data_IF_682194708580
#
_entry.id   IF_682194708580
#
_cell.length_a   1.000
_cell.length_b   1.000
_cell.length_c   1.000
_cell.angle_alpha   90.00
_cell.angle_beta   90.00
_cell.angle_gamma   90.00
#
_symmetry.space_group_name_H-M   'P 1'
#
loop_
_entity.id
_entity.type
_entity.pdbx_description
1 polymer ?
#
# COMPACT_ATOMS: atom_id res chain seq x y z
N UNK A 1 -38.62 3.18 2.94
CA UNK A 1 -37.07 3.31 1.96
C UNK A 1 -36.39 4.13 1.52
N UNK A 2 -35.47 4.81 2.37
CA UNK A 2 -34.36 5.31 1.90
C UNK A 2 -33.48 4.17 0.94
N UNK A 3 -33.72 5.07 -0.49
CA UNK A 3 -32.95 5.21 -1.57
C UNK A 3 -31.78 5.71 -1.27
N UNK A 4 -30.42 5.68 -0.78
CA UNK A 4 -29.17 6.08 -0.53
C UNK A 4 -28.17 5.71 -1.89
N UNK A 5 -28.98 6.17 -3.12
CA UNK A 5 -28.13 6.26 -4.36
C UNK A 5 -26.95 6.22 -3.98
N UNK A 6 -25.72 5.07 -4.26
CA UNK A 6 -24.25 5.46 -4.23
C UNK A 6 -24.21 6.50 -5.14
N UNK A 7 -23.98 7.72 -4.76
CA UNK A 7 -23.01 9.09 -5.78
C UNK A 7 -21.65 8.78 -6.03
N UNK A 8 -21.43 8.13 -5.59
CA UNK A 8 -19.83 7.53 -6.59
C UNK A 8 -19.45 7.10 -7.72
N UNK A 9 -18.46 7.30 -7.86
CA UNK A 9 -18.38 6.45 -9.78
C UNK A 9 -17.94 4.79 -9.25
N UNK A 10 -18.62 4.03 -10.35
CA UNK A 10 -18.33 2.74 -10.25
C UNK A 10 -17.66 2.07 -11.17
N UNK A 11 -16.84 1.48 -11.08
CA UNK A 11 -15.49 0.74 -12.48
C UNK A 11 -16.28 -0.68 -12.71
N UNK A 12 -16.81 -0.72 -13.84
CA UNK A 12 -17.50 -2.13 -14.23
C UNK A 12 -16.49 -2.76 -14.49
N UNK A 13 -15.81 -4.68 -13.75
CA UNK A 13 -14.66 -5.01 -14.25
C UNK A 13 -15.45 -5.95 -14.86
N UNK A 14 -14.94 -6.22 -16.44
CA UNK A 14 -16.03 -7.46 -17.43
C UNK A 14 -14.48 -8.88 -17.45
N UNK A 15 -13.67 -8.65 -17.19
CA UNK A 15 -12.36 -9.15 -16.68
C UNK A 15 -11.43 -8.56 -15.78
N UNK A 16 -10.93 -9.83 -15.09
CA UNK A 16 -9.68 -9.76 -13.92
C UNK A 16 -8.64 -10.30 -14.64
N UNK A 17 -7.55 -9.59 -14.77
CA UNK A 17 -6.04 -10.39 -14.93
C UNK A 17 -5.32 -9.35 -14.09
N UNK A 18 -4.11 -9.73 -14.03
CA UNK A 18 -2.73 -9.28 -13.34
C UNK A 18 -1.77 -9.76 -13.39
N UNK A 19 -0.23 -9.90 -14.11
CA UNK A 19 0.63 -10.87 -13.38
C UNK A 19 0.69 -11.90 -12.33
N UNK A 20 0.11 -11.44 -10.97
CA UNK A 20 0.11 -11.92 -9.89
C UNK A 20 -0.99 -13.13 -9.82
N UNK A 21 -1.87 -13.17 -10.68
CA UNK A 21 -2.98 -14.38 -11.47
C UNK A 21 -2.36 -15.31 -12.13
N UNK A 22 -1.00 -15.43 -12.73
CA UNK A 22 -0.30 -16.41 -12.62
C UNK A 22 0.82 -17.39 -11.54
N UNK A 23 0.77 -16.96 -10.38
CA UNK A 23 1.81 -17.42 -9.56
C UNK A 23 0.59 -18.20 -8.53
N UNK A 24 1.06 -19.56 -8.95
CA UNK A 24 0.36 -20.82 -8.31
C UNK A 24 -0.10 -20.90 -6.72
N UNK A 25 -1.16 -21.41 -6.36
CA UNK A 25 -1.34 -22.01 -4.42
C UNK A 25 -0.04 -22.28 -4.06
N UNK A 26 0.43 -21.97 -3.50
CA UNK A 26 1.56 -22.29 -2.62
C UNK A 26 2.35 -21.90 -0.89
N UNK A 27 2.02 -22.79 -0.25
CA UNK A 27 2.33 -22.70 1.19
C UNK A 27 4.02 -22.63 1.41
N UNK A 28 4.43 -21.40 2.14
CA UNK A 28 6.10 -21.91 2.51
C UNK A 28 6.23 -21.33 3.74
N UNK A 29 6.68 -21.54 5.18
CA UNK A 29 6.83 -21.24 6.34
C UNK A 29 5.11 -20.49 6.93
N UNK A 30 5.61 -19.18 7.30
CA UNK A 30 3.98 -19.03 7.87
C UNK A 30 2.90 -17.94 6.40
N UNK A 31 3.76 -18.07 5.68
CA UNK A 31 3.16 -17.31 4.12
C UNK A 31 2.29 -18.49 3.38
N UNK A 32 1.64 -17.60 2.56
CA UNK A 32 0.79 -18.90 1.54
C UNK A 32 -0.12 -17.72 0.51
N UNK A 33 0.48 -18.49 -0.87
CA UNK A 33 -0.44 -17.74 -2.12
C UNK A 33 -1.78 -18.44 -2.24
N UNK A 34 -2.65 -18.21 -2.15
CA UNK A 34 -4.24 -18.99 -2.51
C UNK A 34 -5.15 -17.75 -3.39
N UNK A 35 -5.94 -18.64 -4.01
CA UNK A 35 -6.97 -18.11 -5.16
C UNK A 35 -8.27 -17.78 -4.29
N UNK A 36 -8.92 -16.72 -4.67
CA UNK A 36 -10.40 -16.41 -4.03
C UNK A 36 -11.27 -16.43 -5.63
N UNK A 37 -11.89 -16.55 -5.47
CA UNK A 37 -13.41 -16.75 -6.55
C UNK A 37 -13.86 -15.42 -6.03
N UNK A 38 -14.20 -14.78 -6.97
CA UNK A 38 -15.25 -13.49 -6.85
C UNK A 38 -16.08 -13.49 -7.51
N UNK A 39 -17.14 -13.56 -7.29
CA UNK A 39 -19.32 -13.66 -7.96
C UNK A 39 -19.06 -12.43 -8.50
N UNK A 40 -20.01 -12.52 -9.85
CA UNK A 40 -20.79 -11.75 -10.53
C UNK A 40 -21.84 -10.78 -9.53
N UNK A 41 -21.72 -9.61 -9.60
CA UNK A 41 -22.40 -8.55 -8.73
C UNK A 41 -21.71 -8.26 -7.47
N UNK A 42 -20.21 -8.34 -7.59
CA UNK A 42 -19.71 -8.04 -6.03
C UNK A 42 -19.09 -6.77 -6.71
N UNK A 43 -19.36 -6.08 -5.46
CA UNK A 43 -18.32 -4.71 -5.08
C UNK A 43 -17.44 -4.03 -4.17
N UNK A 44 -16.39 -3.99 -4.83
CA UNK A 44 -15.29 -3.64 -3.96
C UNK A 44 -14.80 -1.96 -3.87
N UNK A 45 -13.98 -1.80 -2.97
CA UNK A 45 -13.66 -0.54 -2.86
C UNK A 45 -12.73 -0.51 -3.98
N UNK A 46 -12.48 0.85 -4.24
CA UNK A 46 -11.36 1.51 -4.88
C UNK A 46 -11.14 2.94 -4.67
N UNK A 47 -10.86 3.04 -3.56
CA UNK A 47 -10.56 4.60 -2.61
C UNK A 47 -9.77 5.40 -3.36
N UNK A 48 -11.07 5.71 -4.15
CA UNK A 48 -10.69 6.60 -5.43
C UNK A 48 -9.48 6.41 -6.22
N UNK A 49 -9.10 5.68 -6.34
CA UNK A 49 -8.21 4.82 -7.18
C UNK A 49 -8.84 5.19 -9.22
N UNK A 50 -7.85 5.65 -9.53
CA UNK A 50 -8.52 6.23 -10.96
C UNK A 50 -10.10 7.18 -10.93
N UNK A 51 -10.17 7.77 -10.15
CA UNK A 51 -11.72 8.57 -9.43
C UNK A 51 -12.70 7.67 -8.98
N UNK A 52 -12.70 6.55 -9.17
CA UNK A 52 -13.67 5.47 -8.71
C UNK A 52 -13.61 4.92 -7.47
N UNK A 53 -14.82 5.28 -6.87
CA UNK A 53 -15.29 5.09 -5.20
C UNK A 53 -15.36 3.21 -4.68
N UNK A 54 -16.23 2.58 -6.30
CA UNK A 54 -16.24 0.92 -6.34
C UNK A 54 -15.61 0.60 -7.29
N UNK A 55 -15.35 -0.67 -7.39
CA UNK A 55 -15.55 -1.43 -8.78
C UNK A 55 -16.62 -2.28 -8.38
N UNK A 56 -17.20 -2.94 -9.56
CA UNK A 56 -17.91 -4.40 -9.70
C UNK A 56 -18.04 -5.08 -10.51
N UNK A 57 -17.36 -6.03 -10.34
CA UNK A 57 -17.10 -7.78 -10.86
C UNK A 57 -18.42 -7.76 -11.86
N UNK A 58 -18.28 -8.02 -13.00
CA UNK A 58 -19.55 -8.04 -13.89
C UNK A 58 -19.48 -9.59 -14.06
N UNK A 59 -18.20 -10.28 -14.62
CA UNK A 59 -18.27 -11.69 -14.15
C UNK A 59 -17.26 -12.13 -13.57
N UNK A 60 -17.25 -13.56 -13.17
CA UNK A 60 -16.48 -14.14 -12.23
C UNK A 60 -15.09 -13.77 -12.31
N UNK A 61 -14.59 -13.29 -11.37
CA UNK A 61 -12.82 -13.27 -11.58
C UNK A 61 -12.31 -13.93 -10.28
N UNK A 62 -11.12 -14.34 -10.55
CA UNK A 62 -10.12 -15.17 -9.66
C UNK A 62 -9.18 -13.97 -9.32
N UNK A 63 -9.16 -13.43 -7.79
CA UNK A 63 -7.80 -13.12 -7.24
C UNK A 63 -6.86 -13.76 -6.57
N UNK A 64 -5.55 -13.41 -6.57
CA UNK A 64 -4.59 -13.96 -5.77
C UNK A 64 -4.40 -13.19 -4.50
N UNK A 65 -4.15 -14.12 -3.66
CA UNK A 65 -3.93 -13.70 -2.13
C UNK A 65 -2.59 -14.24 -1.64
N UNK A 66 -2.37 -13.17 -0.75
CA UNK A 66 -0.75 -13.31 -0.05
C UNK A 66 -1.36 -13.42 1.58
N UNK A 67 -1.27 -14.63 2.11
CA UNK A 67 -2.17 -14.59 3.32
C UNK A 67 -0.72 -15.13 4.70
N UNK A 68 -0.78 -14.61 5.65
CA UNK A 68 0.25 -14.88 6.47
C UNK A 68 -1.09 -15.63 7.83
N UNK A 69 -0.07 -16.78 8.12
CA UNK A 69 -0.28 -17.45 9.76
C UNK A 69 -0.34 -16.75 10.64
N UNK A 70 -1.67 -16.55 11.50
CA UNK A 70 -1.62 -16.21 12.67
C UNK A 70 -2.27 -16.72 13.65
N UNK A 71 -1.30 -17.52 14.71
CA UNK A 71 -2.00 -18.15 15.06
C UNK A 71 -2.80 -19.84 14.40
N UNK A 72 -3.59 -20.02 14.60
CA UNK A 72 -4.25 -21.06 13.89
C UNK A 72 -5.32 -20.69 12.50
N UNK A 73 -4.76 -19.58 12.20
CA UNK A 73 -5.71 -19.01 11.16
C UNK A 73 -5.15 -18.25 10.20
N UNK A 74 -5.29 -17.95 8.96
CA UNK A 74 -4.73 -17.57 7.91
C UNK A 74 -5.85 -15.89 8.13
N UNK A 75 -4.70 -14.71 7.77
CA UNK A 75 -5.43 -13.81 7.60
C UNK A 75 -5.17 -13.01 6.02
N UNK A 76 -5.43 -12.35 5.20
CA UNK A 76 -5.22 -11.51 3.94
C UNK A 76 -4.69 -10.16 4.71
N UNK A 77 -3.21 -10.93 3.69
CA UNK A 77 -2.06 -9.79 3.88
C UNK A 77 -2.04 -8.90 2.64
N UNK A 78 -1.98 -9.30 1.70
CA UNK A 78 -2.43 -9.00 0.46
C UNK A 78 -3.26 -9.25 -0.72
N UNK A 79 -4.00 -8.61 -1.63
CA UNK A 79 -5.00 -9.28 -2.68
C UNK A 79 -4.48 -8.47 -4.12
N UNK A 80 -4.13 -9.04 -5.11
CA UNK A 80 -4.33 -8.66 -6.49
C UNK A 80 -5.59 -7.83 -6.67
N UNK A 81 -5.98 -7.14 -5.85
CA UNK A 81 -7.71 -6.10 -6.23
C UNK A 81 -7.44 -5.26 -7.14
N UNK A 82 -8.59 -4.97 -7.58
CA UNK A 82 -8.87 -3.54 -8.88
C UNK A 82 -7.72 -2.19 -8.40
N UNK A 83 -8.36 -2.38 -7.03
CA UNK A 83 -7.50 -0.71 -6.62
C UNK A 83 -6.05 -1.12 -6.05
N UNK A 84 -5.59 -2.91 -5.70
CA UNK A 84 -3.80 -2.34 -5.81
C UNK A 84 -3.53 -2.24 -6.88
N UNK A 85 -3.67 -3.15 -7.94
CA UNK A 85 -2.98 -3.51 -8.89
C UNK A 85 -3.18 -1.46 -9.94
N UNK A 86 -4.69 -1.08 -9.94
CA UNK A 86 -4.38 0.41 -10.33
C UNK A 86 -3.96 1.56 -9.19
N UNK A 87 -3.87 1.25 -8.25
CA UNK A 87 -3.10 2.26 -7.29
C UNK A 87 -1.55 2.30 -7.43
N UNK A 88 -1.04 0.97 -7.68
CA UNK A 88 0.49 0.80 -7.96
C UNK A 88 0.79 1.55 -9.63
N UNK A 89 -0.16 1.24 -10.49
CA UNK A 89 0.03 2.00 -12.02
C UNK A 89 -0.33 3.82 -11.70
N UNK A 90 -0.84 3.98 -10.68
CA UNK A 90 -0.87 5.68 -10.31
C UNK A 90 0.38 6.08 -9.63
N UNK A 91 0.92 5.26 -8.73
CA UNK A 91 2.43 5.44 -7.99
C UNK A 91 3.67 5.16 -8.89
N UNK A 92 3.33 4.47 -9.72
CA UNK A 92 4.37 4.55 -11.06
C UNK A 92 4.42 5.33 -12.36
N UNK A 93 2.95 5.60 -12.42
CA UNK A 93 3.39 7.57 -13.01
C UNK A 93 3.73 8.22 -12.32
N UNK A 94 3.54 8.67 -11.02
CA UNK A 94 4.55 9.53 -10.18
C UNK A 94 5.81 9.63 -10.00
N UNK A 95 6.21 8.32 -10.07
CA UNK A 95 7.61 8.35 -9.71
C UNK A 95 8.77 8.60 -10.37
N UNK A 96 9.72 9.39 -9.74
CA UNK A 96 10.89 9.90 -10.55
C UNK A 96 12.10 9.09 -10.30
N UNK A 97 12.91 8.24 -11.69
CA UNK A 97 13.90 7.79 -11.73
C UNK A 97 15.18 8.47 -11.59
N UNK A 98 15.95 8.38 -11.38
CA UNK A 98 16.67 6.53 -11.41
C UNK A 98 16.62 6.11 -10.72
N UNK A 99 17.02 6.08 -9.32
CA UNK A 99 16.73 5.20 -8.28
C UNK A 99 16.06 4.99 -7.36
N UNK A 100 15.17 3.87 -7.58
CA UNK A 100 13.78 3.91 -6.47
C UNK A 100 13.96 2.60 -5.52
N UNK A 101 13.58 3.23 -4.50
CA UNK A 101 12.76 2.05 -3.37
C UNK A 101 11.90 1.99 -3.03
N UNK A 102 11.42 0.16 -2.79
CA UNK A 102 10.12 -0.22 -1.96
C UNK A 102 10.25 -0.75 -1.33
N UNK A 103 9.63 -0.23 -0.03
CA UNK A 103 9.45 -0.97 1.13
C UNK A 103 8.19 -2.20 0.83
N UNK A 104 8.23 -2.85 1.38
CA UNK A 104 7.31 -4.08 1.23
C UNK A 104 7.47 -4.89 -0.49
N UNK A 105 7.32 -6.02 -0.25
CA UNK A 105 7.70 -6.75 -1.71
C UNK A 105 5.75 -6.91 -2.02
N UNK A 106 5.41 -7.49 -0.89
CA UNK A 106 3.83 -8.09 -1.12
C UNK A 106 3.79 -9.13 -2.17
N UNK A 107 3.05 -8.82 -3.15
CA UNK A 107 2.66 -9.78 -4.44
C UNK A 107 3.55 -9.35 -5.95
N UNK A 108 4.15 -8.44 -5.67
CA UNK A 108 5.44 -7.53 -6.28
C UNK A 108 4.81 -6.64 -7.28
N UNK A 109 3.48 -6.58 -7.34
CA UNK A 109 2.45 -5.56 -8.25
C UNK A 109 3.57 -4.23 -9.12
N UNK A 110 3.72 -3.72 -8.11
CA UNK A 110 4.39 -2.44 -8.26
C UNK A 110 5.88 -2.79 -9.34
N UNK A 111 6.39 -3.29 -9.39
CA UNK A 111 7.59 -4.43 -10.25
C UNK A 111 7.25 -4.38 -11.04
N UNK A 112 6.13 -4.94 -11.69
CA UNK A 112 5.77 -4.79 -13.17
C UNK A 112 5.28 -3.32 -14.25
N UNK A 113 5.01 -2.59 -12.96
CA UNK A 113 5.04 -1.27 -13.44
C UNK A 113 6.20 -0.29 -13.92
N UNK A 114 6.98 -1.00 -12.04
CA UNK A 114 8.52 0.47 -12.79
C UNK A 114 9.00 -0.23 -13.97
N UNK A 115 9.37 -1.67 -13.88
CA UNK A 115 9.75 -2.34 -14.90
C UNK A 115 9.65 -1.90 -16.41
N UNK A 116 8.44 -1.33 -16.36
CA UNK A 116 8.23 -0.83 -18.19
C UNK A 116 8.52 0.94 -18.22
N UNK A 117 9.54 1.57 -16.94
CA UNK A 117 9.57 2.71 -17.29
C UNK A 117 11.55 2.17 -17.63
N UNK A 118 11.56 3.08 -18.60
CA UNK A 118 13.00 2.90 -19.17
C UNK A 118 14.36 4.33 -18.31
N UNK A 119 13.51 4.98 -17.60
CA UNK A 119 14.09 6.26 -16.69
C UNK A 119 14.67 5.78 -15.60
N UNK A 120 13.96 4.77 -15.17
CA UNK A 120 14.56 4.01 -14.07
C UNK A 120 15.84 2.49 -13.81
N UNK A 121 16.81 3.06 -13.05
CA UNK A 121 18.11 2.44 -13.72
C UNK A 121 18.26 1.27 -12.14
N UNK A 122 17.90 1.89 -11.40
CA UNK A 122 18.08 0.70 -10.06
C UNK A 122 16.59 1.09 -9.53
N UNK A 123 16.20 -0.18 -8.81
CA UNK A 123 14.95 -0.95 -8.05
C UNK A 123 15.53 -1.36 -6.82
N UNK A 124 15.46 -1.22 -5.94
CA UNK A 124 15.82 -1.88 -4.20
C UNK A 124 14.52 -2.12 -3.80
N UNK A 125 14.40 -3.38 -3.59
CA UNK A 125 13.09 -3.48 -2.90
C UNK A 125 13.16 -3.92 -1.26
N UNK A 126 13.09 -3.96 -0.30
CA UNK A 126 13.11 -3.91 1.35
C UNK A 126 11.76 -4.96 1.77
N UNK A 127 12.09 -6.23 2.14
CA UNK A 127 10.88 -6.96 2.29
C UNK A 127 11.20 -7.65 3.85
N UNK A 128 10.55 -7.67 4.75
CA UNK A 128 10.87 -8.21 5.96
C UNK A 128 10.98 -9.89 5.97
N UNK A 129 9.87 -10.50 5.34
CA UNK A 129 9.34 -11.98 5.30
C UNK A 129 10.38 -12.48 4.60
N UNK A 130 10.94 -13.36 5.05
CA UNK A 130 12.08 -14.50 3.77
C UNK A 130 11.15 -15.70 3.18
N UNK A 131 9.70 -15.79 4.01
CA UNK A 131 8.94 -16.57 3.25
C UNK A 131 8.38 -16.03 2.07
N UNK A 132 7.93 -14.70 2.28
CA UNK A 132 7.44 -13.93 0.91
C UNK A 132 9.05 -13.77 -0.11
N UNK A 133 9.20 -13.67 -0.08
CA UNK A 133 10.62 -13.44 -0.71
C UNK A 133 10.69 -14.60 -1.53
N UNK A 134 10.89 -15.80 -0.71
CA UNK A 134 10.65 -17.16 -1.24
C UNK A 134 10.11 -17.67 -1.96
N UNK A 135 8.80 -17.46 -1.73
CA UNK A 135 7.49 -17.46 -2.15
C UNK A 135 6.94 -16.34 -4.02
N UNK A 136 7.36 -15.16 -3.42
CA UNK A 136 7.08 -14.01 -4.83
C UNK A 136 8.13 -14.03 -5.95
N UNK A 137 9.57 -14.10 -5.23
CA UNK A 137 10.89 -13.38 -6.22
C UNK A 137 10.86 -14.32 -7.20
N UNK A 138 10.48 -15.65 -7.61
CA UNK A 138 10.47 -16.57 -8.87
C UNK A 138 9.15 -16.07 -9.66
N UNK A 139 8.21 -15.14 -9.32
CA UNK A 139 6.98 -14.46 -10.21
C UNK A 139 7.55 -13.21 -11.00
N UNK A 140 8.09 -12.78 -9.92
CA UNK A 140 8.32 -11.45 -10.64
C UNK A 140 8.86 -10.86 -11.61
N UNK A 141 9.09 -9.58 -12.58
CA UNK A 141 9.77 -9.77 -13.53
C UNK A 141 11.35 -9.93 -13.61
N UNK A 142 11.47 -10.66 -14.62
CA UNK A 142 13.15 -10.79 -14.70
C UNK A 142 14.10 -9.81 -15.46
N UNK A 143 13.61 -8.89 -14.45
CA UNK A 143 14.87 -7.60 -14.69
C UNK A 143 16.25 -7.10 -13.47
N UNK A 144 17.15 -7.01 -14.54
CA UNK A 144 18.34 -7.37 -14.02
C UNK A 144 18.54 -5.73 -13.20
N UNK A 145 17.51 -4.47 -13.02
CA UNK A 145 17.58 -3.34 -12.12
C UNK A 145 16.58 -3.89 -10.93
N UNK A 146 16.48 -5.27 -10.54
CA UNK A 146 15.74 -5.46 -9.04
C UNK A 146 16.37 -5.92 -8.62
N UNK A 147 16.89 -5.14 -7.39
CA UNK A 147 17.14 -6.24 -5.98
C UNK A 147 16.21 -6.25 -4.94
N UNK A 148 16.68 -7.07 -4.36
CA UNK A 148 15.62 -7.03 -3.15
C UNK A 148 16.89 -7.73 -1.59
N UNK A 149 16.06 -6.57 -0.41
CA UNK A 149 16.97 -6.61 0.29
C UNK A 149 15.76 -7.38 1.51
N UNK A 150 16.29 -8.50 2.37
CA UNK A 150 15.75 -9.17 3.11
C UNK A 150 15.79 -8.39 4.56
N UNK A 151 14.69 -7.60 5.02
CA UNK A 151 15.23 -6.64 6.40
C UNK A 151 13.44 -5.75 6.50
N UNK A 152 14.19 -5.41 7.71
CA UNK A 152 12.95 -4.24 8.32
C UNK A 152 13.26 -2.78 7.73
N UNK A 153 11.94 -2.40 7.24
CA UNK A 153 12.54 -1.05 6.32
C UNK A 153 12.99 0.15 7.67
N UNK A 154 12.46 0.49 8.63
CA UNK A 154 12.55 0.78 9.45
C UNK A 154 14.27 0.74 10.08
N UNK A 155 14.92 -0.30 9.57
CA UNK A 155 16.68 -0.30 10.29
C UNK A 155 17.19 -0.31 8.70
N UNK A 156 16.78 -0.71 7.81
CA UNK A 156 17.56 -0.94 6.35
C UNK A 156 17.57 0.67 5.91
N UNK A 157 16.37 1.50 6.47
CA UNK A 157 16.82 2.83 5.51
C UNK A 157 18.09 3.77 6.16
N UNK A 158 18.09 3.49 7.33
CA UNK A 158 19.10 4.62 7.94
C UNK A 158 20.57 3.64 7.59
N UNK A 159 20.67 2.43 7.45
CA UNK A 159 21.76 1.68 6.86
C UNK A 159 22.50 2.16 5.67
N UNK A 160 21.10 2.05 4.63
CA UNK A 160 21.08 2.72 3.51
C UNK A 160 21.83 4.26 3.03
N UNK A 161 21.21 4.82 4.09
CA UNK A 161 21.70 6.54 3.97
C UNK A 161 23.24 6.50 4.62
N UNK A 162 23.41 5.69 5.41
CA UNK A 162 24.96 5.99 5.81
C UNK A 162 25.65 4.76 5.08
N UNK A 163 25.88 4.24 4.09
CA UNK A 163 26.09 3.79 2.77
C UNK A 163 26.22 4.51 2.25
N UNK A 164 25.87 5.46 1.69
CA UNK A 164 25.61 7.16 0.95
C UNK A 164 24.63 6.48 -0.16
N UNK A 165 23.79 5.67 -0.15
CA UNK A 165 22.72 5.51 -1.43
C UNK A 165 21.92 6.30 -1.42
N UNK A 166 21.43 6.54 -2.56
CA UNK A 166 20.26 7.71 -2.74
C UNK A 166 19.33 7.49 -4.14
N UNK A 167 17.84 7.74 -3.23
CA UNK A 167 17.03 7.78 -3.77
C UNK A 167 16.24 8.75 -4.83
N UNK A 168 15.39 8.55 -5.57
CA UNK A 168 14.67 9.90 -6.64
C UNK A 168 13.46 9.64 -6.06
N UNK A 169 12.77 8.57 -5.47
CA UNK A 169 11.30 7.68 -5.39
C UNK A 169 11.41 6.81 -3.85
N UNK A 170 10.53 7.02 -3.31
CA UNK A 170 10.76 6.02 -2.51
C UNK A 170 8.98 5.47 -2.51
N UNK A 171 8.27 4.42 -2.69
CA UNK A 171 7.31 3.82 -2.22
C UNK A 171 7.38 3.13 -1.09
N UNK A 172 5.87 3.23 -0.11
CA UNK A 172 6.17 1.94 0.91
C UNK A 172 4.50 1.50 0.65
N UNK A 173 5.00 0.23 1.04
CA UNK A 173 3.38 -0.24 1.03
C UNK A 173 3.71 -1.54 2.01
N UNK A 174 3.69 -1.84 2.96
CA UNK A 174 4.09 -2.49 3.93
C UNK A 174 3.40 -2.78 4.93
N UNK A 175 1.59 -2.40 4.87
CA UNK A 175 0.52 -2.37 5.77
C UNK A 175 -0.35 -3.29 5.52
N UNK A 176 -0.78 -4.29 6.34
CA UNK A 176 -1.90 -4.98 5.97
C UNK A 176 -2.91 -4.92 7.16
N UNK A 177 -4.40 -4.36 6.29
CA UNK A 177 -5.38 -4.22 6.93
C UNK A 177 -6.01 -2.42 7.36
N UNK A 178 -6.96 -2.62 7.99
CA UNK A 178 -7.62 -1.30 8.11
C UNK A 178 -7.38 -0.63 9.57
N UNK A 179 -6.84 -1.47 10.37
CA UNK A 179 -6.45 -0.67 11.78
C UNK A 179 -5.22 0.30 11.77
N UNK A 180 -6.27 1.51 12.55
CA UNK A 180 -5.50 2.57 13.13
C UNK A 180 -4.24 2.14 13.86
N UNK A 181 -4.04 0.95 14.00
CA UNK A 181 -2.72 0.73 14.68
C UNK A 181 -1.51 0.85 14.18
N UNK A 182 -1.33 1.23 12.99
CA UNK A 182 -0.58 1.97 11.90
C UNK A 182 -0.54 3.16 11.58
N UNK A 183 -0.49 4.10 12.09
CA UNK A 183 -0.38 5.53 11.92
C UNK A 183 0.64 6.20 12.82
N UNK A 184 1.16 5.50 13.55
CA UNK A 184 2.38 6.10 14.65
C UNK A 184 3.21 5.14 13.70
N UNK A 185 3.40 5.03 13.05
CA UNK A 185 4.19 3.62 12.37
C UNK A 185 4.66 4.73 11.19
N UNK A 186 3.84 4.73 10.08
CA UNK A 186 3.41 5.84 9.37
C UNK A 186 3.98 6.94 9.51
N UNK A 187 3.73 7.76 10.97
CA UNK A 187 4.15 9.00 11.09
C UNK A 187 5.97 8.75 11.60
N UNK A 188 6.26 7.86 12.04
CA UNK A 188 7.20 7.21 12.39
C UNK A 188 8.19 7.25 11.35
N UNK A 189 8.11 6.61 10.08
CA UNK A 189 8.61 6.29 8.85
C UNK A 189 8.83 7.39 8.48
N UNK A 190 7.76 7.87 8.35
CA UNK A 190 7.59 9.26 7.44
C UNK A 190 8.40 10.30 8.14
N UNK A 191 8.72 10.50 9.55
CA UNK A 191 10.08 11.43 9.75
C UNK A 191 10.97 10.63 9.48
N UNK A 192 11.74 9.40 9.22
CA UNK A 192 13.23 8.72 9.04
C UNK A 192 13.23 9.08 7.82
N UNK A 193 12.46 9.32 6.74
CA UNK A 193 12.35 9.10 5.09
C UNK A 193 12.71 10.53 5.17
N UNK A 194 12.08 11.18 5.98
CA UNK A 194 11.88 12.89 5.61
C UNK A 194 14.02 13.46 6.00
N UNK A 195 13.85 12.43 7.32
CA UNK A 195 15.23 12.72 8.10
C UNK A 195 16.46 11.78 6.80
N UNK A 196 16.63 11.46 6.11
CA UNK A 196 17.68 10.82 5.62
C UNK A 196 17.56 10.82 4.08
N UNK A 197 16.40 11.06 3.54
CA UNK A 197 16.00 11.21 1.91
C UNK A 197 14.78 12.34 1.38
N UNK A 198 15.31 13.53 2.39
CA UNK A 198 14.40 15.08 2.41
C UNK A 198 13.69 14.97 0.86
N UNK A 199 15.35 15.16 -0.36
CA UNK A 199 14.58 15.25 -1.65
C UNK A 199 13.97 13.84 -2.12
N UNK A 200 13.96 13.41 -2.05
CA UNK A 200 13.15 11.92 -2.64
C UNK A 200 11.66 12.26 -2.61
N UNK A 201 11.25 11.94 -3.73
CA UNK A 201 9.37 11.84 -4.08
C UNK A 201 9.24 10.84 -2.96
N UNK A 202 8.25 10.52 -1.56
CA UNK A 202 7.54 9.70 -1.02
C UNK A 202 6.67 9.77 -1.11
N UNK A 203 6.01 8.46 -1.61
CA UNK A 203 4.82 7.80 -2.04
C UNK A 203 4.38 6.52 -1.10
N UNK A 204 3.03 6.89 -0.01
CA UNK A 204 2.80 5.83 1.14
C UNK A 204 1.42 5.33 0.73
N UNK A 205 1.33 4.11 0.24
CA UNK A 205 -0.19 3.19 -0.08
C UNK A 205 -0.59 2.47 1.50
N UNK A 206 -1.74 2.79 1.97
CA UNK A 206 -2.52 3.49 1.63
C UNK A 206 -2.96 4.86 2.04
N UNK A 207 -1.91 5.42 2.86
CA UNK A 207 -2.04 6.95 3.13
C UNK A 207 -1.92 7.99 2.41
N UNK A 208 -1.78 7.75 1.05
CA UNK A 208 -1.47 8.59 -0.16
C UNK A 208 -2.06 9.48 -0.57
N UNK A 209 -3.77 9.38 -0.55
CA UNK A 209 -5.14 10.28 -0.66
C UNK A 209 -5.04 10.97 0.20
N UNK A 210 -4.21 10.63 1.42
CA UNK A 210 -4.99 11.59 2.75
C UNK A 210 -4.15 12.52 2.87
N UNK A 211 -2.87 12.39 2.22
CA UNK A 211 -1.46 13.31 2.34
C UNK A 211 -1.90 14.17 1.03
N UNK A 212 -2.21 13.82 0.00
CA UNK A 212 -2.80 14.39 -1.31
C UNK A 212 -3.66 15.33 -0.92
N UNK A 213 -4.99 15.35 0.33
CA UNK A 213 -5.72 16.20 0.28
C UNK A 213 -5.23 17.22 1.11
N UNK A 214 -4.35 16.86 2.97
CA UNK A 214 -3.48 17.54 3.42
C UNK A 214 -2.60 19.02 2.84
N UNK A 215 -2.16 17.90 1.29
CA UNK A 215 -1.15 19.07 0.68
C UNK A 215 -2.13 20.16 0.12
N UNK A 216 -2.98 19.60 -0.58
CA UNK A 216 -4.20 20.48 -1.70
C UNK A 216 -4.61 21.21 -0.12
N UNK A 217 -5.59 21.25 0.65
CA UNK A 217 -5.87 22.02 1.77
C UNK A 217 -5.13 22.92 2.06
N UNK A 218 -3.26 22.53 2.31
CA UNK A 218 -2.39 23.45 2.85
C UNK A 218 -2.00 24.79 1.66
N UNK A 219 -2.08 24.31 0.24
CA UNK A 219 -2.53 25.05 -1.10
C UNK A 219 -3.48 26.35 -0.82
N UNK A 220 -4.64 25.80 -0.19
CA UNK A 220 -5.85 26.76 -0.32
C UNK A 220 -5.82 27.64 0.85
N UNK A 221 -4.84 27.48 1.56
CA UNK A 221 -4.34 28.39 2.89
C UNK A 221 -5.32 28.00 4.43
N UNK A 222 -6.49 27.16 3.94
CA UNK A 222 -7.38 26.56 4.92
C UNK A 222 -7.12 26.13 6.27
N UNK A 223 -5.61 25.73 6.67
CA UNK A 223 -5.21 24.70 7.74
C UNK A 223 -4.74 25.73 8.86
N UNK A 224 -5.58 26.11 9.55
CA UNK A 224 -5.04 26.45 10.99
C UNK A 224 -4.92 25.09 12.02
N UNK A 225 -3.77 24.81 11.52
CA UNK A 225 -3.88 23.13 12.37
C UNK A 225 -3.98 21.67 11.82
N UNK A 226 -3.40 21.16 11.33
CA UNK A 226 -3.99 19.89 10.98
C UNK A 226 -3.32 18.21 12.31
N UNK A 227 -4.12 17.92 12.54
CA UNK A 227 -4.35 16.49 13.83
C UNK A 227 -5.67 16.40 13.84
N UNK A 228 -6.65 16.45 13.38
CA UNK A 228 -7.78 15.59 13.84
C UNK A 228 -8.00 14.28 13.23
N UNK A 229 -7.39 13.12 14.14
CA UNK A 229 -8.01 11.58 13.53
C UNK A 229 -8.70 10.72 15.19
N UNK A 230 -9.94 11.94 15.27
CA UNK A 230 -10.90 11.13 15.81
C UNK A 230 -12.54 11.59 15.30
N UNK A 231 -13.32 10.47 15.45
CA UNK A 231 -14.57 10.96 15.14
C UNK A 231 -14.90 11.25 16.35
N UNK A 232 -16.55 11.96 16.35
CA UNK A 232 -16.95 12.66 17.39
C UNK A 232 -17.66 11.60 18.44
N UNK A 233 -17.42 10.35 18.25
CA UNK A 233 -18.16 9.66 19.44
C UNK A 233 -17.14 9.76 20.85
N UNK A 234 -15.97 9.89 20.11
CA UNK A 234 -14.95 9.24 21.18
C UNK A 234 -14.79 10.42 22.21
N UNK A 235 -15.00 11.82 22.20
CA UNK A 235 -15.18 13.10 22.61
C UNK A 235 -15.97 13.00 23.74
N UNK A 236 -17.30 12.41 24.06
CA UNK A 236 -17.63 12.10 25.28
C UNK A 236 -17.09 11.38 26.83
N UNK A 237 -16.41 10.82 26.17
CA UNK A 237 -15.16 9.92 27.65
C UNK A 237 -14.53 10.40 28.26
N UNK A 238 -13.81 11.66 27.37
CA UNK A 238 -12.33 12.10 27.94
C UNK A 238 -13.13 13.69 28.81
N UNK A 239 -14.59 13.74 28.47
CA UNK A 239 -15.29 15.08 29.14
C UNK A 239 -15.76 15.06 30.70
N UNK A 240 -15.63 13.72 31.20
CA UNK A 240 -16.21 13.38 32.18
C UNK A 240 -14.70 13.29 33.54
N UNK A 241 -13.69 13.40 32.78
CA UNK A 241 -12.31 12.82 34.16
C UNK A 241 -11.68 14.31 34.73
N UNK A 242 -12.28 15.43 34.16
CA UNK A 242 -11.78 16.83 34.62
C UNK A 242 -12.77 17.84 35.46
N UNK A 243 -13.60 17.07 36.44
CA UNK A 243 -14.66 18.01 37.65
C UNK A 243 -14.67 17.11 38.48
N UNK A 244 -13.32 17.59 39.17
CA UNK A 244 -13.17 16.89 40.58
C UNK A 244 -11.23 17.32 40.86
N UNK A 245 -11.46 18.96 41.30
CA UNK A 245 -10.33 19.32 42.34
C UNK A 245 -10.26 20.49 42.09
N UNK A 246 -11.39 21.36 42.61
CA UNK A 246 -10.78 22.46 44.13
C UNK A 246 -11.85 21.84 44.78
#
# INVERSE_FOLDING_TARGET
>A
MITDSYSGFILPIWSWRTPATDIPEKVYGNFRVTKRVVKPGTAWPMCRTLGYDYCVFMREATLTLLQEKVGDRWKDWMVDSPYEWYAMGEYSMRTRGPRVLVGGLGLGLILHHLTMRRDIDEITVVEVSGDVIQIISPHIPKDRRIGIIQGDIFDVIPRLASEGREFDTIIIDIWAGRDYEFVEDFRRLRSILYRYYANALHLFHPFQKTLDTELFLSYLGDVKKPIRFIPEDVLHVLREGNSSKI
#
